data_IF_033893726700
#
_entry.id   IF_033893726700
#
_cell.length_a   1.000
_cell.length_b   1.000
_cell.length_c   1.000
_cell.angle_alpha   90.00
_cell.angle_beta   90.00
_cell.angle_gamma   90.00
#
_symmetry.space_group_name_H-M   'P 1'
#
loop_
_entity.id
_entity.type
_entity.pdbx_description
1 polymer ?
#
# COMPACT_ATOMS: atom_id res chain seq x y z
N UNK A 1 29.31 -20.60 44.00
CA UNK A 1 27.80 -19.88 43.68
C UNK A 1 28.40 -18.90 42.76
N UNK A 2 29.03 -17.91 42.95
CA UNK A 2 28.67 -16.36 42.18
C UNK A 2 28.39 -16.28 41.05
N UNK A 3 29.39 -16.68 39.91
CA UNK A 3 29.37 -16.78 38.74
C UNK A 3 27.91 -17.49 38.10
N UNK A 4 27.28 -18.58 38.93
CA UNK A 4 26.31 -18.71 38.21
C UNK A 4 24.71 -17.19 38.25
N UNK A 5 24.91 -16.78 39.08
CA UNK A 5 24.06 -15.21 39.63
C UNK A 5 24.54 -14.26 38.51
N UNK A 6 25.49 -14.40 38.35
CA UNK A 6 26.11 -13.46 37.15
C UNK A 6 25.89 -13.71 35.80
N UNK A 7 25.98 -14.96 35.15
CA UNK A 7 25.66 -15.31 34.16
C UNK A 7 24.23 -15.27 33.61
N UNK A 8 23.41 -15.75 34.95
CA UNK A 8 21.34 -15.21 34.83
C UNK A 8 21.23 -13.89 34.65
N UNK A 9 22.21 -12.63 35.43
CA UNK A 9 22.07 -11.20 35.22
C UNK A 9 22.33 -10.78 33.84
N UNK A 10 23.54 -11.55 33.33
CA UNK A 10 23.65 -10.53 31.36
C UNK A 10 22.64 -11.48 30.90
N UNK A 11 22.33 -12.89 31.05
CA UNK A 11 20.95 -13.27 30.23
C UNK A 11 19.71 -12.47 30.17
N UNK A 12 19.41 -12.02 31.40
CA UNK A 12 18.62 -11.41 31.38
C UNK A 12 18.46 -9.80 31.09
N UNK A 13 19.51 -9.24 31.37
CA UNK A 13 20.00 -7.94 30.79
C UNK A 13 19.94 -8.05 29.55
N UNK A 14 20.72 -8.56 28.27
CA UNK A 14 20.49 -9.39 26.98
C UNK A 14 19.12 -9.50 26.25
N UNK A 15 18.16 -10.51 27.29
CA UNK A 15 16.75 -10.77 26.79
C UNK A 15 16.04 -9.27 27.15
N UNK A 16 15.94 -8.55 28.05
CA UNK A 16 15.47 -7.01 28.07
C UNK A 16 16.45 -6.17 27.05
N UNK A 17 17.20 -6.17 26.56
CA UNK A 17 17.80 -5.64 25.47
C UNK A 17 16.74 -5.61 24.12
N UNK A 18 17.11 -6.88 23.51
CA UNK A 18 16.65 -7.65 22.52
C UNK A 18 14.80 -7.20 22.61
N UNK A 19 14.45 -7.46 23.91
CA UNK A 19 13.05 -7.57 23.63
C UNK A 19 12.32 -5.77 23.41
N UNK A 20 13.21 -4.67 24.15
CA UNK A 20 13.00 -3.50 23.89
C UNK A 20 13.64 -3.17 21.98
N UNK A 21 14.51 -3.63 21.60
CA UNK A 21 14.99 -3.46 20.47
C UNK A 21 14.11 -4.20 19.02
N UNK A 22 13.57 -5.50 19.47
CA UNK A 22 12.19 -5.81 18.97
C UNK A 22 10.99 -4.93 18.97
N UNK A 23 10.60 -4.48 20.01
CA UNK A 23 9.01 -3.44 20.05
C UNK A 23 9.65 -2.33 19.34
N UNK A 24 10.29 -1.56 19.62
CA UNK A 24 11.18 -0.75 18.34
C UNK A 24 11.23 -0.89 16.88
N UNK A 25 11.69 -1.82 16.59
CA UNK A 25 11.52 -2.63 15.37
C UNK A 25 10.64 -2.49 14.42
N UNK A 26 9.86 -3.39 15.99
CA UNK A 26 7.86 -3.61 15.11
C UNK A 26 6.96 -2.30 15.12
N UNK A 27 7.30 -1.28 15.92
CA UNK A 27 6.82 0.19 15.78
C UNK A 27 7.32 0.87 14.74
N UNK A 28 8.74 0.85 14.35
CA UNK A 28 9.10 1.33 13.28
C UNK A 28 8.43 0.72 11.94
N UNK A 29 8.43 -0.39 11.68
CA UNK A 29 8.01 -1.12 11.03
C UNK A 29 6.36 -1.00 11.12
N UNK A 30 5.62 -1.03 12.08
CA UNK A 30 4.26 -0.57 11.77
C UNK A 30 3.91 0.72 11.06
N UNK A 31 4.43 1.51 11.35
CA UNK A 31 4.45 3.06 11.11
C UNK A 31 4.66 3.07 9.76
N UNK A 32 5.82 2.90 9.20
CA UNK A 32 6.00 2.50 7.69
C UNK A 32 4.81 2.08 7.46
N UNK A 33 4.46 0.53 7.01
CA UNK A 33 3.02 0.12 6.64
C UNK A 33 2.19 1.26 6.54
N UNK A 34 1.60 2.14 7.82
CA UNK A 34 0.53 3.11 7.88
C UNK A 34 0.71 4.36 7.30
N UNK A 35 2.14 4.82 7.01
CA UNK A 35 2.38 5.64 6.49
C UNK A 35 2.42 5.49 5.10
N UNK A 36 3.10 4.15 4.27
CA UNK A 36 2.18 3.73 3.09
C UNK A 36 0.74 3.68 2.14
N UNK A 37 0.27 3.15 3.34
CA UNK A 37 -1.57 2.95 3.30
C UNK A 37 -2.17 4.77 3.18
N UNK A 38 -1.41 5.19 3.91
CA UNK A 38 -2.05 6.70 3.89
C UNK A 38 -1.67 7.70 2.59
N UNK A 39 -0.37 7.36 1.83
CA UNK A 39 0.13 7.83 1.11
C UNK A 39 -1.51 6.98 -0.27
N UNK A 40 -1.16 5.87 -0.65
CA UNK A 40 -2.05 5.28 -1.41
C UNK A 40 -3.78 5.51 -1.49
N UNK A 41 -4.24 6.24 -0.05
CA UNK A 41 -5.73 5.96 -0.30
C UNK A 41 -5.83 7.61 -0.20
N UNK A 42 -5.17 8.59 -0.08
CA UNK A 42 -5.33 10.05 -0.15
C UNK A 42 -5.96 10.46 -1.89
N UNK A 43 -5.16 10.08 -2.52
CA UNK A 43 -5.38 10.48 -3.96
C UNK A 43 -6.63 9.95 -4.95
N UNK A 44 -6.99 8.46 -4.41
CA UNK A 44 -7.97 7.70 -5.07
C UNK A 44 -9.73 8.30 -4.79
N UNK A 45 -9.93 9.03 -3.44
CA UNK A 45 -10.93 9.51 -3.56
C UNK A 45 -11.06 11.14 -3.69
N UNK A 46 -10.10 11.47 -4.28
CA UNK A 46 -10.16 12.74 -4.86
C UNK A 46 -10.70 12.98 -6.45
N UNK A 47 -10.58 11.90 -7.11
CA UNK A 47 -10.91 11.89 -8.40
C UNK A 47 -12.69 11.48 -8.85
N UNK A 48 -13.08 11.26 -7.17
CA UNK A 48 -14.44 10.50 -7.59
C UNK A 48 -15.36 12.54 -7.49
N UNK A 49 -15.97 12.13 -9.02
CA UNK A 49 -17.34 13.02 -9.21
C UNK A 49 -16.56 13.83 -10.29
N UNK A 50 -15.23 13.96 -10.55
CA UNK A 50 -14.62 14.76 -11.48
C UNK A 50 -15.05 13.85 -12.69
N UNK A 51 -14.56 14.90 -14.20
CA UNK A 51 -15.05 14.64 -15.31
C UNK A 51 -13.73 13.44 -15.64
N UNK A 52 -14.48 12.56 -16.06
CA UNK A 52 -13.23 11.50 -16.95
C UNK A 52 -12.61 12.20 -17.69
N UNK A 53 -11.28 12.06 -17.61
CA UNK A 53 -10.47 12.01 -19.11
C UNK A 53 -10.70 11.66 -20.43
N UNK A 54 -11.13 12.72 -21.87
CA UNK A 54 -11.57 12.23 -22.95
C UNK A 54 -10.33 11.56 -23.35
N UNK A 55 -10.51 10.40 -24.40
CA UNK A 55 -9.78 9.47 -24.86
C UNK A 55 -10.08 9.05 -26.29
N UNK A 56 -9.26 8.74 -27.26
CA UNK A 56 -9.82 7.82 -28.71
C UNK A 56 -8.75 6.22 -28.67
N UNK A 57 -9.40 5.62 -28.41
CA UNK A 57 -8.53 4.04 -28.81
C UNK A 57 -10.04 3.38 -29.51
N UNK A 58 -8.68 2.30 -30.47
CA UNK A 58 -9.42 1.52 -30.97
C UNK A 58 -9.86 0.38 -30.86
N UNK A 59 -10.90 -0.19 -31.45
CA UNK A 59 -11.17 -1.34 -31.22
C UNK A 59 -10.90 -2.49 -31.64
N UNK A 60 -11.08 -4.03 -31.43
CA UNK A 60 -10.39 -5.22 -32.57
C UNK A 60 -10.94 -5.27 -33.08
N UNK A 61 -11.79 -4.45 -34.47
CA UNK A 61 -11.45 -4.27 -35.56
C UNK A 61 -10.47 -3.64 -36.14
N UNK A 62 -10.06 -2.26 -35.28
CA UNK A 62 -8.80 -1.20 -35.50
C UNK A 62 -9.72 0.20 -35.80
N UNK A 63 -11.09 0.57 -35.40
CA UNK A 63 -11.95 1.29 -35.95
C UNK A 63 -11.54 2.26 -34.54
N UNK A 64 -11.13 3.38 -34.76
CA UNK A 64 -11.49 4.77 -33.58
C UNK A 64 -12.87 4.66 -32.97
N UNK A 65 -12.56 4.36 -31.60
CA UNK A 65 -13.57 4.69 -30.68
C UNK A 65 -13.60 5.72 -29.62
N UNK A 66 -14.58 6.82 -29.23
CA UNK A 66 -14.33 7.79 -28.65
C UNK A 66 -15.22 7.33 -27.27
N UNK A 67 -14.38 8.07 -25.99
CA UNK A 67 -15.15 7.58 -24.54
C UNK A 67 -16.77 8.06 -24.77
N UNK A 68 -16.81 9.86 -25.50
CA UNK A 68 -17.89 10.30 -25.38
C UNK A 68 -19.21 9.88 -25.49
N UNK A 69 -18.69 8.80 -26.16
CA UNK A 69 -19.66 7.94 -27.35
C UNK A 69 -20.66 7.06 -26.53
N UNK A 70 -20.73 7.33 -24.59
CA UNK A 70 -21.36 6.32 -23.87
C UNK A 70 -21.48 7.52 -23.30
N UNK A 71 -21.80 8.85 -23.49
CA UNK A 71 -22.24 10.20 -22.37
C UNK A 71 -23.60 9.55 -22.21
N UNK A 72 -23.78 9.59 -20.69
CA UNK A 72 -25.27 9.67 -20.32
C UNK A 72 -25.57 7.97 -19.78
N UNK A 73 -24.24 7.23 -20.27
CA UNK A 73 -24.45 5.70 -19.72
C UNK A 73 -23.78 5.39 -18.05
N UNK A 74 -23.86 4.37 -17.69
CA UNK A 74 -23.61 3.98 -16.75
C UNK A 74 -21.83 3.08 -18.06
N UNK A 75 -20.72 3.58 -17.33
CA UNK A 75 -19.79 2.75 -18.10
C UNK A 75 -18.73 2.44 -17.19
N UNK A 76 -18.43 0.98 -17.12
CA UNK A 76 -17.50 0.07 -16.31
C UNK A 76 -16.21 -0.12 -17.09
N UNK A 77 -15.44 0.56 -16.92
CA UNK A 77 -13.72 0.37 -17.44
C UNK A 77 -13.10 -0.46 -16.75
N UNK A 78 -12.57 -1.79 -17.36
CA UNK A 78 -12.03 -2.87 -17.46
C UNK A 78 -10.32 -2.19 -18.20
N UNK A 79 -9.47 -2.72 -17.12
CA UNK A 79 -8.07 -2.35 -17.43
C UNK A 79 -6.99 -3.46 -17.47
N UNK A 80 -7.05 -4.43 -18.55
CA UNK A 80 -6.54 -5.60 -18.38
C UNK A 80 -5.02 -5.86 -19.80
N UNK A 81 -4.38 -6.63 -19.38
CA UNK A 81 -3.31 -7.16 -20.64
C UNK A 81 -3.26 -8.90 -20.47
N UNK A 82 -2.78 -8.86 -22.10
CA UNK A 82 -2.56 -10.06 -22.41
C UNK A 82 -1.53 -10.80 -21.92
N UNK A 83 -0.53 -10.47 -21.09
CA UNK A 83 0.90 -10.78 -20.33
C UNK A 83 0.73 -11.82 -18.92
#
# INVERSE_FOLDING_TARGET
MATTRMRQAVILSALVVIGIAAALFNKYYLDRLAMERAVSKEDDSALVGMPRPDFLLPDIDGFPRKISEWDGQVVALNFWASW
#
